data_IF_520687520689
#
_entry.id   IF_520687520689
#
_cell.length_a   1.000
_cell.length_b   1.000
_cell.length_c   1.000
_cell.angle_alpha   90.00
_cell.angle_beta   90.00
_cell.angle_gamma   90.00
#
_symmetry.space_group_name_H-M   'P 1'
#
loop_
_entity.id
_entity.type
_entity.pdbx_description
1 polymer ?
#
# COMPACT_ATOMS: atom_id res chain seq x y z
N UNK A 1 -28.71 19.69 28.25
CA UNK A 1 -28.97 18.36 27.57
C UNK A 1 -27.63 18.41 26.69
N UNK A 2 -26.44 17.39 26.88
CA UNK A 2 -25.29 17.39 26.56
C UNK A 2 -25.15 15.70 26.44
N UNK A 3 -26.03 14.70 25.44
CA UNK A 3 -25.71 13.81 25.57
C UNK A 3 -24.17 13.07 24.99
N UNK A 4 -23.78 12.52 25.60
CA UNK A 4 -22.81 11.63 25.93
C UNK A 4 -22.75 10.61 24.97
N UNK A 5 -21.93 10.12 23.81
CA UNK A 5 -22.24 9.08 23.03
C UNK A 5 -20.54 9.24 22.75
N UNK A 6 -20.40 7.90 23.87
CA UNK A 6 -18.95 6.64 23.78
C UNK A 6 -18.74 5.77 22.63
N UNK A 7 -17.61 6.63 21.59
CA UNK A 7 -17.57 5.72 20.55
C UNK A 7 -16.41 4.30 20.58
N UNK A 8 -17.09 3.34 21.20
CA UNK A 8 -16.32 1.99 21.45
C UNK A 8 -15.99 1.43 20.44
N UNK A 9 -14.59 1.29 20.54
CA UNK A 9 -13.64 -0.22 19.99
C UNK A 9 -13.55 -0.36 18.54
N UNK A 10 -12.80 -0.70 17.93
CA UNK A 10 -12.58 -1.24 16.73
C UNK A 10 -10.46 -1.75 17.11
N UNK A 11 -10.17 -2.38 18.43
CA UNK A 11 -8.74 -2.94 18.16
C UNK A 11 -8.88 -4.32 17.81
N UNK A 12 -7.94 -4.49 16.32
CA UNK A 12 -7.86 -5.81 15.57
C UNK A 12 -6.55 -6.10 16.66
N UNK A 13 -7.08 -7.38 17.61
CA UNK A 13 -6.18 -7.98 18.24
C UNK A 13 -5.30 -9.14 16.90
N UNK A 14 -4.08 -8.65 16.82
CA UNK A 14 -2.96 -9.20 16.05
C UNK A 14 -3.07 -11.23 16.64
N UNK A 15 -3.78 -11.85 16.25
CA UNK A 15 -3.75 -13.56 16.69
C UNK A 15 -2.18 -13.51 16.65
N UNK A 16 -1.67 -14.36 18.50
CA UNK A 16 -0.54 -15.24 18.35
C UNK A 16 0.03 -16.14 17.90
N UNK A 17 0.46 -16.31 16.42
CA UNK A 17 1.09 -17.43 15.93
C UNK A 17 2.49 -17.57 17.02
N UNK A 18 2.52 -18.59 17.62
CA UNK A 18 3.29 -18.80 18.40
C UNK A 18 4.10 -20.25 17.38
N UNK A 19 5.06 -19.27 15.60
CA UNK A 19 5.50 -20.37 15.29
C UNK A 19 7.39 -20.17 16.07
N UNK A 20 7.66 -21.07 16.02
CA UNK A 20 8.94 -20.98 17.01
C UNK A 20 10.46 -21.00 16.19
N UNK A 21 10.68 -19.25 16.35
CA UNK A 21 12.46 -19.15 16.30
C UNK A 21 13.02 -18.31 16.98
N UNK A 22 13.73 -19.01 17.84
CA UNK A 22 14.55 -18.97 18.59
C UNK A 22 15.11 -17.78 18.48
N UNK A 23 14.74 -16.83 20.20
CA UNK A 23 14.91 -15.18 20.01
C UNK A 23 16.33 -15.20 20.50
N UNK A 24 17.24 -15.44 19.53
CA UNK A 24 18.83 -14.86 19.77
C UNK A 24 18.76 -13.66 20.19
N UNK A 25 18.97 -13.57 21.35
CA UNK A 25 18.89 -12.10 22.00
C UNK A 25 20.69 -11.57 21.11
N UNK A 26 20.28 -10.35 20.30
CA UNK A 26 21.19 -10.09 19.86
C UNK A 26 22.42 -9.19 20.64
N UNK A 27 23.30 -9.98 21.02
CA UNK A 27 24.10 -9.89 22.04
C UNK A 27 25.53 -8.66 20.32
N UNK A 28 25.11 -7.72 20.28
CA UNK A 28 25.64 -6.63 19.38
C UNK A 28 25.28 -5.31 19.52
N UNK A 29 25.58 -4.36 20.41
CA UNK A 29 24.94 -2.99 20.18
C UNK A 29 25.26 -2.05 19.02
N UNK A 30 25.54 -2.58 17.77
CA UNK A 30 25.89 -2.18 16.65
C UNK A 30 24.94 -2.76 15.41
N UNK A 31 23.13 -3.24 15.79
CA UNK A 31 22.60 -3.54 14.70
C UNK A 31 21.83 -2.62 14.37
N UNK A 32 21.99 -2.48 12.99
CA UNK A 32 21.40 -1.21 12.70
C UNK A 32 20.32 -1.60 11.84
N UNK A 33 19.10 -1.19 12.04
CA UNK A 33 17.76 -1.76 12.53
C UNK A 33 16.91 -1.06 10.84
N UNK A 34 17.44 -1.95 9.77
CA UNK A 34 16.86 -1.62 8.52
C UNK A 34 15.07 -1.62 8.48
N UNK A 35 14.62 -0.49 8.12
CA UNK A 35 12.99 -0.86 7.77
C UNK A 35 13.01 -1.97 6.14
N UNK A 36 12.59 -2.87 6.49
CA UNK A 36 11.56 -3.57 5.78
C UNK A 36 10.42 -3.69 5.55
N UNK A 37 9.84 -3.44 3.84
CA UNK A 37 8.77 -3.39 4.07
C UNK A 37 8.09 -4.83 2.57
N UNK A 38 6.96 -5.40 3.53
CA UNK A 38 6.55 -6.83 2.86
C UNK A 38 4.97 -6.29 2.25
N UNK A 39 4.24 -6.86 1.56
CA UNK A 39 3.35 -6.21 1.25
C UNK A 39 2.12 -7.90 1.51
N UNK A 40 0.78 -7.89 2.45
CA UNK A 40 0.38 -8.76 2.66
C UNK A 40 -0.47 -9.47 1.35
N UNK A 41 -0.70 -10.72 1.55
CA UNK A 41 -1.60 -10.96 0.39
C UNK A 41 -2.95 -10.19 0.04
N UNK A 42 -3.22 -9.28 0.35
CA UNK A 42 -4.27 -7.94 0.70
C UNK A 42 -3.95 -7.24 -0.52
N UNK A 43 -2.36 -6.53 0.10
CA UNK A 43 -2.18 -5.78 -1.22
C UNK A 43 -1.37 -6.27 -2.74
N UNK A 44 -1.75 -7.70 -2.66
CA UNK A 44 -1.05 -8.18 -3.48
C UNK A 44 -2.52 -8.69 -4.63
N UNK A 45 -3.77 -8.49 -3.71
CA UNK A 45 -4.62 -9.01 -4.53
C UNK A 45 -5.51 -8.01 -4.82
N UNK A 46 -5.26 -6.37 -3.97
CA UNK A 46 -5.43 -5.31 -4.64
C UNK A 46 -4.68 -4.69 -6.31
N UNK A 47 -2.97 -5.11 -5.97
CA UNK A 47 -2.60 -5.18 -6.83
C UNK A 47 -2.90 -5.45 -7.99
N UNK A 48 -2.99 -6.22 -8.21
CA UNK A 48 -3.60 -7.42 -9.21
C UNK A 48 -5.26 -7.31 -9.68
N UNK A 49 -5.76 -7.22 -9.18
CA UNK A 49 -6.92 -6.46 -9.88
C UNK A 49 -6.87 -5.31 -10.31
N UNK A 50 -6.28 -4.28 -10.90
CA UNK A 50 -5.90 -3.26 -11.04
C UNK A 50 -6.46 -1.95 -10.34
N UNK A 51 -6.36 -0.52 -10.38
CA UNK A 51 -6.58 0.63 -10.33
C UNK A 51 -7.33 1.27 -11.28
N UNK A 52 -8.36 2.25 -11.22
CA UNK A 52 -9.30 3.00 -11.91
C UNK A 52 -8.71 4.34 -11.22
N UNK A 53 -7.87 5.18 -12.14
CA UNK A 53 -7.73 6.97 -11.91
C UNK A 53 -8.41 7.32 -13.56
N UNK A 54 -8.31 8.90 -12.64
CA UNK A 54 -8.73 9.80 -13.27
C UNK A 54 -7.89 10.87 -14.04
N UNK A 55 -7.59 11.28 -15.10
CA UNK A 55 -6.74 12.40 -15.15
C UNK A 55 -7.23 13.57 -14.84
N UNK A 56 -6.52 14.27 -13.97
CA UNK A 56 -7.12 15.63 -13.81
C UNK A 56 -6.81 17.45 -14.47
N UNK A 57 -7.25 18.16 -14.76
CA UNK A 57 -6.72 19.02 -15.35
C UNK A 57 -7.04 19.00 -16.74
N UNK A 58 -7.55 17.70 -17.73
CA UNK A 58 -7.14 17.84 -19.11
C UNK A 58 -5.90 17.70 -19.78
N UNK A 59 -5.03 16.60 -18.62
CA UNK A 59 -3.34 16.78 -18.73
C UNK A 59 -3.83 15.37 -19.52
N UNK A 60 -2.51 15.48 -20.82
CA UNK A 60 -2.41 14.61 -21.98
C UNK A 60 -1.93 13.23 -21.38
N UNK A 61 -2.66 12.16 -21.81
CA UNK A 61 -2.79 10.74 -21.21
C UNK A 61 -1.49 10.69 -21.53
N UNK A 62 -0.65 10.75 -22.83
CA UNK A 62 1.25 10.27 -22.99
C UNK A 62 2.09 11.30 -21.79
N UNK A 63 1.80 12.17 -20.96
CA UNK A 63 2.66 13.04 -20.31
C UNK A 63 2.33 12.01 -19.26
N UNK A 64 0.93 11.76 -18.59
CA UNK A 64 0.85 10.77 -17.19
C UNK A 64 1.45 9.16 -17.57
N UNK A 65 1.45 8.95 -18.56
CA UNK A 65 2.74 7.78 -18.86
C UNK A 65 3.86 7.35 -18.95
N UNK A 66 4.64 8.97 -19.04
CA UNK A 66 5.68 9.04 -19.05
C UNK A 66 6.22 8.86 -17.73
N UNK A 67 5.33 9.81 -16.88
CA UNK A 67 5.64 10.09 -15.39
C UNK A 67 5.43 8.94 -14.45
N UNK A 68 4.50 8.40 -14.49
CA UNK A 68 4.12 6.89 -14.58
C UNK A 68 5.25 6.17 -14.40
N UNK A 69 6.52 6.23 -15.74
CA UNK A 69 8.07 5.60 -16.08
C UNK A 69 8.78 6.08 -15.11
N UNK A 70 8.65 7.47 -15.21
CA UNK A 70 9.99 8.06 -14.54
C UNK A 70 9.85 7.84 -12.98
N UNK A 71 8.58 7.39 -12.13
CA UNK A 71 8.21 6.89 -11.32
C UNK A 71 8.84 5.36 -10.95
N UNK A 72 9.45 4.78 -11.89
CA UNK A 72 10.25 3.52 -11.64
C UNK A 72 9.26 2.68 -12.33
N UNK A 73 7.91 2.71 -12.60
CA UNK A 73 6.50 1.60 -12.66
C UNK A 73 6.77 1.72 -14.73
N UNK A 74 7.67 0.63 -14.69
CA UNK A 74 8.31 0.36 -16.15
C UNK A 74 7.31 -1.00 -16.84
N UNK A 75 6.62 -1.48 -15.66
CA UNK A 75 5.84 -2.80 -15.93
C UNK A 75 4.25 -3.00 -16.18
N UNK A 76 3.55 -1.48 -16.55
CA UNK A 76 1.97 -1.19 -16.13
C UNK A 76 1.54 -1.03 -17.93
N UNK A 77 0.49 -1.85 -18.23
CA UNK A 77 -0.55 -1.69 -18.78
C UNK A 77 -1.52 -0.70 -18.66
N UNK A 78 -1.55 0.39 -19.04
CA UNK A 78 -2.47 1.45 -18.86
C UNK A 78 -3.46 1.44 -20.19
N UNK A 79 -4.57 1.59 -19.92
CA UNK A 79 -5.61 1.02 -20.95
C UNK A 79 -6.23 2.34 -20.88
N UNK A 80 -6.32 3.03 -21.37
CA UNK A 80 -7.49 4.91 -21.64
C UNK A 80 -8.75 4.48 -21.51
N UNK A 81 -9.44 4.13 -20.82
CA UNK A 81 -11.08 4.24 -20.72
C UNK A 81 -11.24 5.81 -21.36
N UNK A 82 -11.96 5.62 -23.05
CA UNK A 82 -12.05 6.45 -23.41
C UNK A 82 -11.96 8.47 -23.05
N UNK A 83 -11.77 9.32 -23.83
CA UNK A 83 -12.15 10.08 -23.64
C UNK A 83 -13.15 10.53 -24.58
N UNK A 84 -14.45 9.89 -23.79
CA UNK A 84 -15.84 10.40 -24.98
C UNK A 84 -15.84 12.37 -24.66
N UNK A 85 -15.90 12.81 -26.27
CA UNK A 85 -15.92 14.34 -26.22
C UNK A 85 -17.44 14.61 -25.92
#
# INVERSE_FOLDING_TARGET
MVQKKDVVSEETKGDTFLGGGSSTILKNPSMKLVRMYRSTMDDLKWARKGAVSTVINGEAVPLVQQRIEDAGFTDLVITPLGADK
#
